data_IF_143925642398
#
_entry.id   IF_143925642398
#
_cell.length_a   1.000
_cell.length_b   1.000
_cell.length_c   1.000
_cell.angle_alpha   90.00
_cell.angle_beta   90.00
_cell.angle_gamma   90.00
#
_symmetry.space_group_name_H-M   'P 1'
#
loop_
_entity.id
_entity.type
_entity.pdbx_description
1 polymer ?
#
# COMPACT_ATOMS: atom_id res chain seq x y z
N UNK A 1 -0.60 -0.68 16.66
CA UNK A 1 0.55 -1.77 15.76
C UNK A 1 1.89 -1.63 16.26
N UNK A 2 2.87 -2.22 16.37
CA UNK A 2 4.25 -1.98 16.13
C UNK A 2 4.69 -2.10 14.76
N UNK A 3 5.37 -1.44 14.29
CA UNK A 3 6.34 -1.49 13.18
C UNK A 3 7.13 -2.22 13.16
N UNK A 4 7.39 -2.79 11.63
CA UNK A 4 8.87 -3.37 11.55
C UNK A 4 9.85 -2.68 11.63
N UNK A 5 10.73 -3.52 12.55
CA UNK A 5 12.03 -2.61 12.95
C UNK A 5 13.32 -2.45 11.81
N UNK A 6 13.44 -2.21 11.54
CA UNK A 6 14.76 -1.74 10.12
C UNK A 6 16.20 -2.61 10.76
N UNK A 7 16.45 -2.19 12.38
CA UNK A 7 17.41 -2.55 12.92
C UNK A 7 17.58 -4.22 13.08
N UNK A 8 16.04 -4.78 13.54
CA UNK A 8 15.46 -6.08 13.60
C UNK A 8 15.88 -7.06 12.33
N UNK A 9 15.31 -6.38 11.17
CA UNK A 9 15.69 -6.87 9.83
C UNK A 9 17.36 -6.98 9.20
N UNK A 10 18.30 -5.92 9.69
CA UNK A 10 19.04 -5.97 8.96
C UNK A 10 20.27 -6.71 9.93
N UNK A 11 20.25 -6.82 11.41
CA UNK A 11 20.70 -7.60 12.21
C UNK A 11 20.65 -9.17 11.72
N UNK A 12 19.21 -9.46 11.46
CA UNK A 12 18.65 -10.82 11.19
C UNK A 12 19.21 -11.54 9.71
N UNK A 13 19.13 -10.00 9.01
CA UNK A 13 19.90 -10.53 7.76
C UNK A 13 21.47 -10.52 7.46
N UNK A 14 22.32 -9.76 8.62
CA UNK A 14 23.19 -10.01 9.09
C UNK A 14 24.01 -11.71 9.85
N UNK A 15 23.29 -12.17 10.37
CA UNK A 15 23.15 -13.30 11.03
C UNK A 15 23.26 -14.16 9.86
N UNK A 16 22.08 -14.23 8.96
CA UNK A 16 22.02 -15.22 7.79
C UNK A 16 23.32 -15.32 7.46
N UNK A 17 24.02 -13.98 6.63
CA UNK A 17 24.62 -13.96 5.47
C UNK A 17 25.93 -14.34 6.11
N UNK A 18 26.66 -13.96 7.63
CA UNK A 18 27.52 -14.07 8.21
C UNK A 18 27.60 -16.27 8.53
N UNK A 19 26.68 -16.83 8.92
CA UNK A 19 26.46 -18.14 8.70
C UNK A 19 27.21 -18.68 7.65
N UNK A 20 27.28 -17.62 6.67
CA UNK A 20 27.37 -18.93 4.94
C UNK A 20 28.38 -18.43 4.64
N UNK A 21 29.21 -18.00 5.57
CA UNK A 21 30.08 -16.81 4.75
C UNK A 21 30.77 -16.36 3.64
N UNK A 22 29.95 -16.21 3.39
CA UNK A 22 29.69 -15.92 1.66
C UNK A 22 29.17 -14.08 1.23
N UNK A 23 29.51 -13.34 1.70
CA UNK A 23 29.53 -12.02 1.40
C UNK A 23 29.34 -10.84 2.65
N UNK A 24 29.39 -9.65 2.37
CA UNK A 24 29.65 -8.22 3.54
C UNK A 24 28.22 -7.41 2.66
N UNK A 25 27.06 -7.55 3.54
CA UNK A 25 25.96 -6.57 3.58
C UNK A 25 26.35 -5.12 3.85
N UNK A 26 27.02 -4.30 3.35
CA UNK A 26 26.77 -2.71 3.67
C UNK A 26 25.49 -2.40 3.44
N UNK A 27 25.21 -1.49 4.88
CA UNK A 27 23.96 -0.13 5.41
C UNK A 27 23.51 -0.05 3.84
N UNK A 28 24.76 0.54 3.02
CA UNK A 28 23.72 1.46 1.84
C UNK A 28 23.03 0.11 0.86
N UNK A 29 24.08 -0.90 0.25
CA UNK A 29 23.19 -2.06 -0.19
C UNK A 29 21.80 -2.49 0.61
N UNK A 30 22.06 -2.48 2.05
CA UNK A 30 20.49 -3.62 2.22
C UNK A 30 19.50 -1.75 2.30
N UNK A 31 19.69 -0.67 2.29
CA UNK A 31 19.42 0.66 2.26
C UNK A 31 18.47 1.02 0.81
N UNK A 32 18.69 0.18 0.18
CA UNK A 32 18.83 0.52 -1.49
C UNK A 32 17.67 -0.68 -1.57
N UNK A 33 17.90 -1.43 -0.58
CA UNK A 33 16.29 -2.73 -0.70
C UNK A 33 15.72 -2.97 0.02
N UNK A 34 15.52 -2.12 1.08
CA UNK A 34 14.82 -2.30 1.70
C UNK A 34 13.31 -1.41 1.48
N UNK A 35 13.60 -0.56 0.72
CA UNK A 35 12.17 0.13 0.31
C UNK A 35 11.45 -0.40 -0.81
N UNK A 36 12.30 -1.96 -1.64
CA UNK A 36 11.77 -2.17 -2.43
C UNK A 36 10.58 -3.56 -2.10
N UNK A 37 11.35 -4.19 -0.82
CA UNK A 37 11.46 -4.92 -0.26
C UNK A 37 9.96 -4.70 0.18
N UNK A 38 9.73 -3.66 0.90
CA UNK A 38 8.42 -3.30 1.49
C UNK A 38 7.78 -2.94 0.13
N UNK A 39 7.54 -2.52 -0.90
CA UNK A 39 6.79 -2.31 -1.84
C UNK A 39 6.36 -3.78 -2.22
N UNK A 40 6.78 -4.76 -2.37
CA UNK A 40 6.85 -6.11 -2.93
C UNK A 40 5.96 -6.68 -1.93
N UNK A 41 6.45 -6.83 -0.24
CA UNK A 41 5.53 -7.27 0.70
C UNK A 41 4.26 -6.53 0.34
N UNK A 42 3.85 -5.03 0.30
CA UNK A 42 2.46 -4.49 0.09
C UNK A 42 1.87 -5.08 -1.08
N UNK A 43 2.81 -5.23 -2.19
CA UNK A 43 1.96 -5.35 -3.10
C UNK A 43 1.48 -6.94 -3.22
N UNK A 44 1.83 -7.73 -2.81
CA UNK A 44 1.66 -9.38 -2.21
C UNK A 44 0.68 -9.56 -1.33
N UNK A 45 0.05 -8.58 -0.35
CA UNK A 45 -1.08 -8.47 0.49
C UNK A 45 -2.09 -8.01 -0.30
N UNK A 46 -2.33 -7.55 -1.43
CA UNK A 46 -3.07 -6.87 -2.51
C UNK A 46 -3.46 -8.60 -3.63
N UNK A 47 -2.28 -9.00 -3.77
CA UNK A 47 -2.65 -10.52 -4.55
C UNK A 47 -3.10 -11.31 -3.71
N UNK A 48 -2.96 -11.60 -2.29
CA UNK A 48 -3.60 -12.44 -1.43
C UNK A 48 -4.87 -12.17 -1.39
N UNK A 49 -5.42 -11.38 -1.20
CA UNK A 49 -6.76 -10.53 -1.12
C UNK A 49 -7.49 -10.59 -2.65
N UNK A 50 -6.74 -10.75 -4.04
CA UNK A 50 -7.72 -11.21 -5.34
C UNK A 50 -7.84 -12.99 -4.89
N UNK A 51 -6.48 -13.30 -4.92
CA UNK A 51 -6.71 -14.73 -4.41
C UNK A 51 -8.22 -15.26 -3.55
N UNK A 52 -8.11 -14.96 -2.63
CA UNK A 52 -9.11 -15.34 -1.44
C UNK A 52 -10.31 -14.92 -1.74
N UNK A 53 -10.34 -13.64 -3.02
CA UNK A 53 -11.79 -13.57 -3.50
C UNK A 53 -12.10 -14.30 -4.78
N UNK A 54 -11.05 -15.19 -5.50
CA UNK A 54 -11.18 -15.97 -5.99
C UNK A 54 -11.51 -17.04 -5.88
N UNK A 55 -10.78 -17.65 -4.77
CA UNK A 55 -11.23 -18.54 -4.02
C UNK A 55 -13.10 -18.80 -3.81
N UNK A 56 -13.28 -17.43 -2.89
CA UNK A 56 -14.76 -17.43 -2.33
C UNK A 56 -15.62 -17.38 -3.33
N UNK A 57 -15.52 -16.92 -5.15
CA UNK A 57 -16.23 -17.11 -6.01
C UNK A 57 -16.22 -18.78 -6.62
N UNK A 58 -15.25 -19.68 -6.55
CA UNK A 58 -15.31 -20.85 -7.01
C UNK A 58 -16.13 -21.83 -5.68
N UNK A 59 -16.69 -21.38 -4.90
CA UNK A 59 -17.12 -22.05 -3.61
C UNK A 59 -16.37 -22.75 -2.94
N UNK A 60 -14.75 -22.77 -3.07
CA UNK A 60 -14.03 -23.46 -2.04
C UNK A 60 -14.20 -23.41 -0.74
N UNK A 61 -14.26 -24.12 -0.01
CA UNK A 61 -14.30 -23.68 1.66
C UNK A 61 -14.37 -22.31 2.34
N UNK A 62 -15.77 -22.06 2.47
CA UNK A 62 -15.80 -20.63 2.79
C UNK A 62 -15.50 -20.55 4.41
N UNK A 63 -15.04 -20.90 4.91
CA UNK A 63 -15.06 -21.19 6.38
C UNK A 63 -13.31 -20.45 6.42
N UNK A 64 -12.24 -21.23 6.14
CA UNK A 64 -11.16 -20.53 6.20
C UNK A 64 -10.64 -19.32 5.34
N UNK A 65 -11.54 -18.98 3.66
CA UNK A 65 -11.35 -17.63 3.29
C UNK A 65 -11.73 -16.49 3.66
N UNK A 66 -12.71 -16.57 4.95
CA UNK A 66 -13.10 -15.62 5.54
C UNK A 66 -12.23 -14.61 6.48
N UNK A 67 -11.80 -16.00 7.01
CA UNK A 67 -10.55 -15.52 8.41
C UNK A 67 -9.21 -14.78 7.50
N UNK A 68 -9.05 -15.39 6.63
CA UNK A 68 -7.55 -15.38 5.81
C UNK A 68 -8.05 -13.42 4.84
N UNK A 69 -9.20 -13.21 4.30
CA UNK A 69 -9.63 -12.58 4.06
C UNK A 69 -9.65 -11.11 4.68
N UNK A 70 -10.31 -11.66 5.95
CA UNK A 70 -10.52 -10.39 6.70
C UNK A 70 -9.12 -9.91 7.56
N UNK A 71 -8.06 -10.68 7.82
CA UNK A 71 -6.79 -10.83 8.42
C UNK A 71 -6.06 -9.74 7.32
N UNK A 72 -6.10 -10.16 6.24
CA UNK A 72 -5.33 -9.51 4.93
C UNK A 72 -5.77 -7.41 5.39
N UNK A 73 -7.48 -7.47 5.08
CA UNK A 73 -8.26 -6.57 5.16
C UNK A 73 -7.31 -5.36 5.97
N UNK A 74 -7.39 -6.15 7.42
CA UNK A 74 -7.27 -5.87 8.93
C UNK A 74 -5.68 -5.33 8.80
N UNK A 75 -4.77 -6.00 8.18
CA UNK A 75 -3.22 -5.34 7.93
C UNK A 75 -3.45 -4.60 6.83
N UNK A 76 -4.02 -4.83 5.64
CA UNK A 76 -4.03 -3.15 4.70
C UNK A 76 -4.68 -2.47 5.52
N UNK A 77 -6.13 -2.14 6.56
CA UNK A 77 -6.65 -1.21 6.53
C UNK A 77 -5.34 -0.46 7.33
N UNK A 78 -4.32 -0.46 8.00
CA UNK A 78 -3.39 0.42 8.15
C UNK A 78 -2.45 1.58 7.10
N UNK A 79 -2.87 1.15 6.50
CA UNK A 79 -2.54 1.86 4.69
C UNK A 79 -3.79 2.85 4.08
N UNK A 80 -4.91 2.76 4.69
CA UNK A 80 -6.01 3.47 4.23
C UNK A 80 -5.92 4.73 4.68
N UNK A 81 -5.88 5.91 3.87
CA UNK A 81 -6.23 7.09 3.89
C UNK A 81 -7.32 7.85 3.68
N UNK A 82 -7.73 9.11 3.89
CA UNK A 82 -9.28 9.53 3.57
C UNK A 82 -8.34 10.99 3.54
N UNK A 83 -8.59 11.40 2.45
CA UNK A 83 -8.21 12.78 1.69
C UNK A 83 -9.52 13.83 1.92
N UNK A 84 -9.71 15.06 1.82
CA UNK A 84 -10.65 15.60 1.31
C UNK A 84 -9.88 16.54 -0.06
N UNK A 85 -10.45 16.48 -1.39
CA UNK A 85 -9.85 17.16 -2.65
C UNK A 85 -11.06 18.38 -2.72
N UNK A 86 -10.73 19.69 -3.10
CA UNK A 86 -10.96 20.47 -3.84
C UNK A 86 -11.31 20.47 -5.38
N UNK A 87 -12.07 21.20 -5.93
CA UNK A 87 -12.05 21.00 -7.59
C UNK A 87 -10.93 22.00 -7.63
N UNK A 88 -10.16 21.61 -8.70
CA UNK A 88 -9.39 22.50 -9.60
C UNK A 88 -9.62 22.39 -11.03
N UNK A 89 -9.03 23.38 -11.81
CA UNK A 89 -9.72 23.38 -13.50
C UNK A 89 -10.62 22.17 -13.98
N UNK A 90 -11.78 22.30 -13.11
CA UNK A 90 -12.51 20.77 -13.45
C UNK A 90 -12.28 19.74 -13.32
N UNK A 91 -11.26 19.06 -12.87
CA UNK A 91 -10.76 18.14 -12.61
C UNK A 91 -10.37 17.99 -10.64
N UNK A 92 -10.20 16.24 -10.20
CA UNK A 92 -9.99 16.90 -8.37
C UNK A 92 -8.71 16.00 -9.00
N UNK A 93 -7.36 16.43 -8.45
CA UNK A 93 -5.52 15.76 -8.48
C UNK A 93 -6.17 14.64 -7.15
N UNK A 94 -5.42 13.64 -8.44
CA UNK A 94 -4.86 12.58 -7.14
C UNK A 94 -3.81 12.90 -6.01
N UNK A 95 -3.88 12.65 -4.53
CA UNK A 95 -2.61 12.53 -4.23
C UNK A 95 -1.44 11.68 -4.22
N UNK A 96 -0.28 12.55 -4.27
CA UNK A 96 1.17 12.39 -5.06
C UNK A 96 1.46 10.94 -4.18
N UNK A 97 0.20 10.11 -2.62
CA UNK A 97 0.99 9.33 -1.91
C UNK A 97 -0.08 8.12 -2.35
N UNK A 98 -1.28 8.05 -3.78
CA UNK A 98 -2.36 7.23 -3.67
C UNK A 98 -1.38 6.19 -3.84
N UNK A 99 -1.53 4.62 -3.39
CA UNK A 99 -1.23 3.65 -4.52
C UNK A 99 -2.45 3.01 -5.28
N UNK A 100 -3.46 2.80 -4.88
CA UNK A 100 -4.84 2.53 -4.81
C UNK A 100 -5.84 2.91 -4.28
N UNK A 101 -7.26 3.65 -4.92
CA UNK A 101 -8.11 4.04 -5.02
C UNK A 101 -9.01 2.96 -4.41
N UNK A 102 -10.23 3.60 -3.36
CA UNK A 102 -11.18 2.57 -2.70
C UNK A 102 -12.38 3.23 -2.92
N UNK A 103 -12.69 4.36 -2.96
CA UNK A 103 -13.67 4.70 -2.95
C UNK A 103 -13.91 6.34 -3.11
N UNK A 104 -14.98 7.15 -3.66
CA UNK A 104 -14.78 8.41 -3.65
C UNK A 104 -16.05 8.78 -3.11
N UNK A 105 -16.45 9.89 -2.25
CA UNK A 105 -17.52 10.15 -1.84
C UNK A 105 -17.63 12.12 -2.24
N UNK A 106 -19.09 12.74 -1.91
CA UNK A 106 -19.01 13.49 -1.84
C UNK A 106 -20.17 14.06 -0.67
N UNK A 107 -20.00 15.27 -0.15
CA UNK A 107 -20.97 15.55 0.80
C UNK A 107 -21.90 16.55 0.23
N UNK A 108 -23.52 16.13 0.13
CA UNK A 108 -25.25 16.67 -0.22
C UNK A 108 -25.75 16.98 1.17
N UNK A 109 -26.48 17.96 0.97
CA UNK A 109 -27.08 18.19 1.88
C UNK A 109 -28.63 17.78 1.18
N UNK A 110 -29.38 16.55 2.05
CA UNK A 110 -30.64 15.95 1.55
C UNK A 110 -31.65 17.30 2.52
N UNK A 111 -33.07 17.16 1.90
CA UNK A 111 -33.82 18.06 2.92
C UNK A 111 -34.01 17.86 4.33
N UNK A 112 -33.38 16.72 4.81
CA UNK A 112 -33.41 17.03 6.30
C UNK A 112 -32.53 17.30 7.18
N UNK A 113 -31.23 18.32 6.90
CA UNK A 113 -30.61 18.43 7.48
C UNK A 113 -29.16 18.07 8.02
N UNK A 114 -29.33 16.98 7.29
CA UNK A 114 -27.99 15.65 7.57
C UNK A 114 -27.02 16.11 6.44
N UNK A 115 -25.52 16.05 6.67
CA UNK A 115 -24.74 15.77 5.43
C UNK A 115 -24.54 14.87 5.52
N UNK A 116 -25.56 14.15 4.68
CA UNK A 116 -25.12 12.91 3.81
C UNK A 116 -23.92 12.36 2.75
N UNK A 117 -23.27 11.37 3.35
CA UNK A 117 -22.01 11.18 1.89
C UNK A 117 -22.62 10.46 1.07
N UNK A 118 -22.35 10.46 -0.76
CA UNK A 118 -23.19 10.35 -1.56
C UNK A 118 -21.91 9.72 -2.28
N UNK A 119 -21.84 8.11 -2.34
CA UNK A 119 -20.82 8.06 -2.69
C UNK A 119 -20.96 8.28 -4.62
N UNK A 120 -19.34 7.74 -5.00
CA UNK A 120 -19.24 8.46 -6.37
C UNK A 120 -19.23 7.21 -7.29
N UNK A 121 -20.02 6.78 -8.07
CA UNK A 121 -19.72 6.07 -9.27
C UNK A 121 -18.31 6.11 -9.68
N UNK A 122 -17.12 5.47 -9.82
CA UNK A 122 -15.88 5.14 -10.01
C UNK A 122 -16.08 4.85 -11.66
N UNK A 123 -15.80 5.05 -12.77
CA UNK A 123 -15.66 4.80 -14.02
C UNK A 123 -14.22 4.84 -14.81
N UNK A 124 -14.00 3.80 -15.47
CA UNK A 124 -12.72 3.64 -15.45
C UNK A 124 -12.94 3.49 -17.15
N UNK A 125 -13.71 3.56 -17.98
CA UNK A 125 -14.37 3.26 -19.40
C UNK A 125 -14.74 4.50 -19.63
N UNK A 126 -14.32 5.77 -21.07
CA UNK A 126 -14.61 6.43 -21.86
C UNK A 126 -16.18 6.49 -22.72
N UNK A 127 -16.34 5.32 -22.75
CA UNK A 127 -17.51 5.09 -23.97
C UNK A 127 -18.51 4.45 -22.88
N UNK A 128 -18.63 3.85 -21.17
CA UNK A 128 -19.54 3.52 -20.81
C UNK A 128 -19.71 4.86 -20.33
N UNK A 129 -19.32 5.84 -19.84
CA UNK A 129 -19.22 7.45 -19.54
C UNK A 129 -20.13 8.22 -20.47
N UNK A 130 -19.90 8.88 -21.80
CA UNK A 130 -20.27 8.94 -23.08
C UNK A 130 -21.31 8.77 -22.48
N UNK A 131 -22.23 7.46 -22.79
CA UNK A 131 -23.51 6.43 -22.98
C UNK A 131 -24.33 6.80 -21.81
N UNK A 132 -23.55 7.30 -20.32
CA UNK A 132 -24.41 7.53 -19.35
C UNK A 132 -24.75 9.17 -19.47
N UNK A 133 -23.55 9.86 -20.07
CA UNK A 133 -23.67 11.28 -20.19
C UNK A 133 -24.80 11.43 -21.23
N UNK A 134 -25.55 10.92 -21.99
CA UNK A 134 -26.39 10.89 -23.03
C UNK A 134 -27.65 10.81 -22.98
N UNK A 135 -28.05 9.86 -21.58
CA UNK A 135 -29.03 8.83 -21.73
C UNK A 135 -29.77 10.02 -20.78
N UNK A 136 -31.06 10.45 -20.95
CA UNK A 136 -32.46 11.38 -20.11
C UNK A 136 -32.23 10.50 -19.11
N UNK A 137 -32.39 9.24 -18.45
CA UNK A 137 -32.54 8.49 -17.62
C UNK A 137 -31.57 8.33 -16.46
N UNK A 138 -30.62 8.01 -17.03
CA UNK A 138 -29.65 7.56 -16.13
C UNK A 138 -28.43 9.00 -16.16
N UNK A 139 -28.51 9.98 -16.45
CA UNK A 139 -27.59 11.02 -16.45
C UNK A 139 -27.23 11.23 -15.07
N UNK A 140 -25.75 11.17 -14.71
CA UNK A 140 -25.28 12.03 -13.81
C UNK A 140 -25.86 13.01 -12.94
N UNK A 141 -26.57 12.91 -11.83
CA UNK A 141 -27.48 13.79 -10.71
C UNK A 141 -26.32 14.11 -9.55
N UNK A 142 -26.64 15.37 -8.81
CA UNK A 142 -25.98 15.44 -7.55
C UNK A 142 -26.02 14.55 -6.49
N UNK A 143 -26.94 13.48 -6.32
CA UNK A 143 -27.61 12.15 -6.10
C UNK A 143 -26.86 11.22 -6.59
N UNK A 144 -26.64 11.38 -7.44
CA UNK A 144 -26.22 10.03 -7.80
C UNK A 144 -24.79 10.52 -9.04
N UNK A 145 -23.94 10.94 -8.33
CA UNK A 145 -22.25 11.57 -8.94
C UNK A 145 -21.90 10.35 -9.65
N UNK A 146 -21.13 10.81 -10.37
CA UNK A 146 -20.66 9.86 -10.93
C UNK A 146 -18.90 10.50 -11.80
N UNK A 147 -18.00 9.55 -11.12
CA UNK A 147 -16.35 9.91 -11.85
C UNK A 147 -16.17 9.36 -12.39
N UNK A 148 -14.92 9.96 -13.85
CA UNK A 148 -14.06 8.80 -14.69
C UNK A 148 -12.64 9.24 -13.83
N UNK A 149 -11.96 7.96 -13.29
CA UNK A 149 -10.76 8.36 -13.14
C UNK A 149 -9.65 7.90 -14.51
N UNK A 150 -8.78 8.57 -14.54
CA UNK A 150 -7.71 8.89 -15.59
C UNK A 150 -6.68 9.13 -14.51
N UNK A 151 -5.97 10.24 -15.10
CA UNK A 151 -4.30 10.69 -14.28
C UNK A 151 -5.18 11.71 -13.15
N UNK A 152 -5.99 12.27 -13.41
CA UNK A 152 -6.89 13.21 -12.45
C UNK A 152 -8.65 12.40 -12.88
N UNK A 153 -8.83 12.77 -11.39
CA UNK A 153 -10.64 12.65 -11.10
C UNK A 153 -11.66 13.35 -11.61
N UNK A 154 -12.22 13.35 -12.87
CA UNK A 154 -13.17 14.04 -13.30
C UNK A 154 -14.57 14.28 -12.99
N UNK A 155 -15.53 14.48 -11.84
CA UNK A 155 -16.91 14.08 -11.76
C UNK A 155 -17.93 15.30 -11.90
N UNK A 156 -19.00 14.65 -12.13
CA UNK A 156 -20.15 14.89 -13.20
C UNK A 156 -21.03 14.77 -11.99
N UNK A 157 -22.52 15.35 -11.90
CA UNK A 157 -22.54 16.76 -12.45
C UNK A 157 -21.27 17.66 -11.89
N UNK A 158 -21.11 18.75 -12.89
CA UNK A 158 -19.56 19.72 -12.77
C UNK A 158 -20.05 20.54 -11.70
N UNK A 159 -21.71 20.34 -11.26
CA UNK A 159 -21.80 21.38 -9.52
C UNK A 159 -20.61 20.38 -8.44
N UNK A 160 -20.42 19.31 -8.45
CA UNK A 160 -19.60 18.74 -7.28
C UNK A 160 -18.37 19.73 -7.29
N UNK A 161 -18.40 20.27 -6.03
CA UNK A 161 -16.63 21.21 -6.33
C UNK A 161 -15.59 20.01 -5.12
N UNK A 162 -16.23 19.43 -4.15
CA UNK A 162 -15.51 18.97 -3.18
C UNK A 162 -16.09 17.24 -3.58
N UNK A 163 -14.48 16.61 -3.14
CA UNK A 163 -14.95 14.71 -2.74
C UNK A 163 -13.94 14.28 -1.92
N UNK A 164 -14.03 13.57 -0.78
CA UNK A 164 -13.33 13.00 -0.23
C UNK A 164 -12.94 11.34 -0.83
N UNK A 165 -11.46 11.34 -0.83
CA UNK A 165 -11.45 9.88 -1.70
C UNK A 165 -10.77 9.34 -0.76
N UNK A 166 -11.49 8.00 -0.35
CA UNK A 166 -10.32 7.06 0.44
C UNK A 166 -10.01 6.38 -0.36
N UNK A 167 -8.15 6.06 -0.27
CA UNK A 167 -7.22 4.91 -0.72
C UNK A 167 -6.38 4.40 -0.15
N UNK A 168 -5.76 2.98 -0.65
CA UNK A 168 -4.21 2.89 0.27
C UNK A 168 -3.57 4.06 -0.48
N UNK A 169 -2.84 4.28 0.80
CA UNK A 169 -1.35 4.96 0.16
C UNK A 169 -0.08 4.20 0.07
N UNK A 170 0.94 4.62 -0.38
CA UNK A 170 2.65 3.97 -0.81
C UNK A 170 2.83 3.51 0.96
N UNK A 171 3.52 2.72 0.84
CA UNK A 171 3.91 2.27 2.30
C UNK A 171 5.31 3.18 2.39
N UNK A 172 5.74 4.38 3.72
CA UNK A 172 6.83 4.77 3.66
C UNK A 172 7.51 4.53 5.23
N UNK A 173 8.54 4.30 4.97
CA UNK A 173 9.25 4.64 6.66
C UNK A 173 8.75 5.40 7.48
N UNK A 174 8.91 5.10 8.69
CA UNK A 174 8.40 5.37 9.93
C UNK A 174 9.82 5.97 10.69
N UNK A 175 9.98 6.97 11.51
CA UNK A 175 10.97 7.58 12.50
C UNK A 175 10.28 6.95 13.81
N UNK A 176 11.36 6.77 14.92
CA UNK A 176 10.97 6.94 16.44
C UNK A 176 9.92 7.48 16.82
N UNK A 177 10.65 9.10 16.15
CA UNK A 177 10.27 10.34 16.80
C UNK A 177 9.05 10.56 16.26
N UNK A 178 8.40 10.33 15.13
CA UNK A 178 7.63 11.08 13.83
C UNK A 178 6.46 9.71 13.48
N UNK A 179 4.99 9.31 14.48
CA UNK A 179 4.24 9.09 13.48
C UNK A 179 4.11 8.57 12.28
N UNK A 180 4.86 9.34 11.29
CA UNK A 180 4.48 9.38 9.91
C UNK A 180 6.08 10.36 9.62
N UNK A 181 6.62 9.81 8.34
CA UNK A 181 7.66 10.39 7.95
C UNK A 181 7.18 10.06 6.71
N UNK A 182 7.71 10.88 5.23
CA UNK A 182 7.91 10.82 4.04
C UNK A 182 9.22 10.23 3.61
N UNK A 183 9.73 9.66 4.68
CA UNK A 183 11.23 9.23 4.36
C UNK A 183 11.44 7.59 3.99
N UNK A 184 12.29 7.10 3.34
CA UNK A 184 12.13 5.72 2.98
C UNK A 184 12.58 4.79 3.94
N UNK A 185 12.78 3.73 4.32
CA UNK A 185 13.06 2.82 5.49
C UNK A 185 14.98 2.90 5.03
N UNK A 186 15.06 3.46 5.84
CA UNK A 186 16.91 3.10 6.17
C UNK A 186 17.41 2.98 7.50
N UNK A 187 18.48 2.46 7.46
CA UNK A 187 19.37 1.89 8.61
C UNK A 187 20.18 3.13 9.06
N UNK A 188 20.61 3.49 9.62
CA UNK A 188 21.56 4.94 10.12
C UNK A 188 22.51 3.78 11.57
N UNK A 189 24.17 4.69 11.68
CA UNK A 189 24.85 4.32 12.74
C UNK A 189 25.25 5.16 13.23
N UNK A 190 25.92 5.04 14.67
CA UNK A 190 26.62 6.09 15.37
C UNK A 190 27.90 6.11 15.16
N UNK A 191 28.09 7.41 14.51
CA UNK A 191 29.80 7.53 13.62
C UNK A 191 30.52 6.69 14.45
N UNK A 192 31.47 5.99 14.20
CA UNK A 192 32.63 5.59 15.00
C UNK A 192 32.40 4.60 15.40
N UNK A 193 31.37 4.26 15.75
CA UNK A 193 31.13 2.93 17.02
C UNK A 193 30.31 2.10 16.38
N UNK A 194 30.08 1.82 15.06
CA UNK A 194 29.26 0.45 14.41
C UNK A 194 27.81 0.21 15.25
N UNK A 195 27.39 0.98 15.74
CA UNK A 195 26.33 0.47 16.53
C UNK A 195 25.45 1.51 15.71
N UNK A 196 23.96 0.60 15.04
CA UNK A 196 23.02 1.45 14.71
C UNK A 196 22.04 2.51 15.57
N UNK A 197 21.86 3.30 14.95
CA UNK A 197 21.15 4.43 16.08
C UNK A 197 19.70 4.34 15.62
N UNK A 198 19.25 4.29 16.35
CA UNK A 198 17.56 3.56 16.10
C UNK A 198 17.05 5.00 16.50
N UNK A 199 17.31 6.17 16.61
CA UNK A 199 17.04 7.26 16.83
C UNK A 199 16.73 8.34 15.50
N UNK A 200 17.68 7.47 14.76
CA UNK A 200 17.88 8.34 13.43
C UNK A 200 17.45 7.39 12.53
N UNK A 201 17.69 6.34 12.57
CA UNK A 201 17.12 5.11 11.67
C UNK A 201 15.46 4.94 11.42
N UNK A 202 15.20 5.11 9.89
CA UNK A 202 13.61 4.93 9.68
C UNK A 202 12.81 3.59 9.35
N UNK A 203 12.31 3.49 10.50
CA UNK A 203 11.56 1.82 10.26
C UNK A 203 11.00 1.87 8.86
N UNK A 204 10.53 0.69 8.76
CA UNK A 204 9.30 0.04 7.83
C UNK A 204 7.70 0.72 8.32
N UNK A 205 6.96 0.59 7.29
CA UNK A 205 5.71 1.06 8.07
C UNK A 205 4.65 -0.45 8.03
N UNK A 206 5.30 -1.08 7.55
CA UNK A 206 4.79 -2.41 7.79
C UNK A 206 4.40 -2.81 9.10
N UNK A 207 3.76 -4.03 9.80
CA UNK A 207 3.13 -4.19 10.36
C UNK A 207 4.78 -5.62 11.34
N UNK A 208 4.35 -5.54 12.33
CA UNK A 208 6.02 -6.23 13.02
C UNK A 208 5.69 -7.72 12.69
N UNK A 209 4.58 -8.29 12.04
CA UNK A 209 4.56 -9.85 11.66
C UNK A 209 5.03 -9.90 10.68
N UNK A 210 4.91 -8.74 9.55
CA UNK A 210 6.16 -8.80 8.01
C UNK A 210 7.18 -9.38 8.22
N UNK A 211 8.11 -9.38 9.84
CA UNK A 211 9.28 -9.07 9.62
C UNK A 211 10.36 -10.14 8.72
N UNK A 212 9.72 -11.32 8.76
CA UNK A 212 10.24 -12.09 8.29
C UNK A 212 10.31 -12.74 6.76
N UNK A 213 9.12 -11.78 6.14
CA UNK A 213 8.68 -11.77 4.89
C UNK A 213 9.64 -10.82 4.56
N UNK A 214 10.32 -9.13 5.04
CA UNK A 214 10.85 -8.70 4.94
C UNK A 214 12.25 -9.08 4.66
N UNK A 215 12.76 -10.20 5.35
CA UNK A 215 14.19 -10.63 5.89
C UNK A 215 14.74 -11.49 4.31
N UNK A 216 13.93 -12.32 4.00
CA UNK A 216 13.41 -12.90 2.69
C UNK A 216 13.35 -12.45 1.59
N UNK A 217 12.87 -11.11 1.96
CA UNK A 217 12.69 -10.62 0.18
C UNK A 217 14.14 -9.45 0.08
N UNK A 218 14.32 -8.79 0.72
CA UNK A 218 15.84 -8.44 1.11
C UNK A 218 16.64 -9.26 0.73
N UNK A 219 16.79 -10.70 1.72
CA UNK A 219 17.94 -11.71 1.30
C UNK A 219 17.89 -12.52 0.00
N UNK A 220 16.79 -12.23 -0.43
CA UNK A 220 16.43 -12.66 -2.29
C UNK A 220 16.87 -12.03 -3.26
N UNK A 221 16.57 -10.57 -3.08
CA UNK A 221 17.40 -9.58 -3.77
C UNK A 221 18.98 -9.75 -3.78
N UNK A 222 19.74 -9.75 -2.28
CA UNK A 222 20.90 -9.91 -2.11
C UNK A 222 21.66 -10.50 -2.92
N UNK A 223 21.08 -11.80 -2.70
CA UNK A 223 21.42 -13.35 -3.23
C UNK A 223 21.36 -13.35 -4.54
N UNK A 224 20.79 -12.68 -5.16
CA UNK A 224 20.41 -12.56 -6.56
C UNK A 224 22.13 -11.07 -7.08
N UNK A 225 21.87 -9.87 -6.17
CA UNK A 225 22.76 -9.62 -6.31
C UNK A 225 24.65 -10.11 -6.23
N UNK A 226 24.79 -11.02 -5.18
CA UNK A 226 26.37 -11.83 -4.83
C UNK A 226 25.86 -12.64 -5.88
N UNK A 227 25.18 -13.20 -6.52
CA UNK A 227 25.21 -14.46 -7.36
C UNK A 227 25.51 -15.98 -6.71
N UNK A 228 24.40 -15.84 -5.59
CA UNK A 228 24.36 -16.75 -4.75
C UNK A 228 23.37 -17.66 -4.96
N UNK A 229 23.40 -18.75 -5.77
CA UNK A 229 21.61 -19.42 -6.53
C UNK A 229 21.50 -19.97 -4.63
N UNK A 230 21.80 -20.76 -4.10
CA UNK A 230 21.85 -21.10 -2.41
C UNK A 230 20.64 -20.27 -1.74
N UNK A 231 20.70 -18.86 -2.09
CA UNK A 231 20.34 -17.66 -1.20
C UNK A 231 18.86 -17.79 -1.71
N UNK A 232 18.86 -17.52 -3.06
CA UNK A 232 17.72 -17.36 -3.74
C UNK A 232 17.11 -18.98 -4.05
N UNK A 233 17.66 -19.90 -4.06
CA UNK A 233 16.85 -21.28 -4.32
C UNK A 233 15.74 -20.96 -2.86
N UNK A 234 16.64 -21.11 -1.54
CA UNK A 234 16.03 -21.02 -0.52
C UNK A 234 14.99 -19.78 -0.03
N UNK A 235 15.04 -19.14 -0.59
CA UNK A 235 14.01 -17.74 -0.65
C UNK A 235 12.55 -17.75 -1.47
N UNK A 236 12.99 -18.53 -2.56
CA UNK A 236 11.98 -18.95 -3.36
C UNK A 236 11.26 -19.75 -3.08
N UNK A 237 11.55 -21.24 -2.36
CA UNK A 237 11.20 -22.39 -1.81
C UNK A 237 9.91 -21.97 -1.09
N UNK A 238 10.53 -20.97 0.31
CA UNK A 238 9.60 -20.41 0.71
C UNK A 238 8.40 -19.49 0.65
N UNK A 239 8.71 -18.93 -0.88
CA UNK A 239 7.73 -18.39 -1.29
C UNK A 239 6.49 -18.91 -2.00
N UNK A 240 6.54 -20.50 -2.22
CA UNK A 240 5.76 -21.31 -2.37
C UNK A 240 4.83 -22.05 -1.57
N UNK A 241 5.63 -21.77 -0.27
CA UNK A 241 4.59 -22.62 0.89
C UNK A 241 3.73 -21.71 1.30
#
# INVERSE_FOLDING_TARGET
>A
MTSASIVTVYNTLIDLVNKDQRGMVTPSIFNSFAQLAQLRVFNKMFESLVKAKMMRLRNIDPSDDKSMMKQVKEDLSHFIKTSDISKANSVFAKPDDLARLVSASTKGVFAFNTSTEIPIELIYDKDRLRRLLRSPVVAPKENYPVGMVEEDITVYPDSVNKITLTYYKIPQGRTQADARTTSVPAISFIAGTGVADQSSSVNFELPEHYTDELVFEIASMIGLNLRDGDVVSYSQVKEKE
#
